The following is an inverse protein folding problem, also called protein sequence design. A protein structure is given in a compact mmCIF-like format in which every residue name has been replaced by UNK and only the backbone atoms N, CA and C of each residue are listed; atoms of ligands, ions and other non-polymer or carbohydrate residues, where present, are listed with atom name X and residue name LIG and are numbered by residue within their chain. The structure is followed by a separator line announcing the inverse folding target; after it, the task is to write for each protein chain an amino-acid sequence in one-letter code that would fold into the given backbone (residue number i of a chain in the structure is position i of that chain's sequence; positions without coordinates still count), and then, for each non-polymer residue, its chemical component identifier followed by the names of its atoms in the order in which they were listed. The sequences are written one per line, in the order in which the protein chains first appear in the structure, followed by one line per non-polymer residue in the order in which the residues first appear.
data_IF_898406892515
#
_entry.id   IF_898406892515
#
_cell.length_a   1.000
_cell.length_b   1.000
_cell.length_c   1.000
_cell.angle_alpha   90.00
_cell.angle_beta   90.00
_cell.angle_gamma   90.00
#
_symmetry.space_group_name_H-M   'P 1'
#
loop_
_entity.id
_entity.type
_entity.pdbx_description
1 polymer ?
#
# COMPACT_ATOMS: atom_id res chain seq x y z
N UNK A 1 -11.17 10.76 -0.09
CA UNK A 1 -10.79 8.93 -0.30
C UNK A 1 -11.00 8.62 -1.94
N UNK A 2 -10.03 7.88 -2.75
CA UNK A 2 -10.24 7.51 -4.14
C UNK A 2 -12.03 6.50 -4.11
N UNK A 3 -12.62 7.08 -5.18
CA UNK A 3 -13.93 6.35 -5.16
C UNK A 3 -13.69 5.40 -6.78
N UNK A 4 -14.15 3.92 -6.38
CA UNK A 4 -13.60 2.81 -6.73
C UNK A 4 -14.69 1.94 -7.20
N UNK A 5 -14.92 0.75 -8.15
CA UNK A 5 -15.32 -0.51 -7.95
C UNK A 5 -15.07 -1.36 -6.51
N UNK A 6 -13.98 -1.88 -6.26
CA UNK A 6 -13.85 -1.77 -5.44
C UNK A 6 -14.73 -2.03 -4.03
N UNK A 7 -14.76 -0.65 -3.39
CA UNK A 7 -15.25 0.08 -2.38
C UNK A 7 -14.42 0.21 -1.63
N UNK A 8 -12.81 -0.33 -1.93
CA UNK A 8 -11.85 -0.23 -1.34
C UNK A 8 -10.53 0.70 -1.45
N UNK A 9 -10.48 2.30 -0.45
CA UNK A 9 -9.39 2.70 -0.64
C UNK A 9 -8.11 3.17 -0.03
N UNK A 10 -8.13 1.73 1.20
CA UNK A 10 -6.88 1.43 1.98
C UNK A 10 -6.51 -0.47 1.79
N UNK A 11 -5.25 -0.39 1.96
CA UNK A 11 -4.81 -1.70 1.72
C UNK A 11 -3.80 -1.73 3.92
N UNK A 12 -3.83 -2.44 4.32
CA UNK A 12 -3.32 -2.62 5.60
C UNK A 12 -3.16 -3.35 6.31
N UNK A 13 -2.33 -3.80 7.22
CA UNK A 13 -2.32 -4.84 8.95
C UNK A 13 -4.07 -5.28 9.66
N UNK A 14 -4.76 -4.29 9.11
CA UNK A 14 -6.07 -4.55 10.05
C UNK A 14 -7.39 -4.55 8.59
N UNK A 15 -7.27 -3.74 7.79
CA UNK A 15 -8.01 -3.64 6.39
C UNK A 15 -7.83 -4.37 5.60
N UNK A 16 -7.00 -5.08 5.79
CA UNK A 16 -6.57 -6.40 4.94
C UNK A 16 -6.86 -7.88 5.52
N UNK A 17 -7.50 -8.35 5.61
CA UNK A 17 -7.45 -10.25 6.16
C UNK A 17 -6.73 -10.93 5.50
N UNK A 18 -6.65 -11.05 3.79
CA UNK A 18 -5.65 -11.53 3.41
C UNK A 18 -4.03 -10.84 2.89
N UNK A 19 -3.84 -10.08 3.46
CA UNK A 19 -2.58 -9.08 3.02
C UNK A 19 -1.18 -10.08 3.17
N UNK A 20 -0.82 -10.46 2.56
CA UNK A 20 0.30 -11.28 1.56
C UNK A 20 1.97 -10.26 2.06
N UNK A 21 2.72 -10.95 2.96
CA UNK A 21 3.76 -10.62 3.70
C UNK A 21 5.04 -11.02 2.63
N UNK A 22 6.09 -10.45 2.84
CA UNK A 22 6.98 -11.21 2.07
C UNK A 22 8.00 -11.97 3.11
N UNK A 23 8.99 -13.02 2.73
CA UNK A 23 9.57 -13.57 3.61
C UNK A 23 10.31 -12.51 4.64
N UNK A 24 11.03 -11.76 4.63
CA UNK A 24 11.78 -10.52 5.20
C UNK A 24 10.77 -9.75 6.15
N UNK A 25 9.18 -10.16 5.79
CA UNK A 25 8.27 -9.58 6.95
C UNK A 25 7.55 -7.84 6.27
N UNK A 26 8.81 -7.73 5.12
CA UNK A 26 7.99 -6.56 4.09
C UNK A 26 6.40 -6.88 3.52
N UNK A 27 6.00 -5.71 3.08
CA UNK A 27 4.77 -5.54 2.23
C UNK A 27 5.06 -4.62 1.37
N UNK A 28 4.42 -5.45 0.31
CA UNK A 28 4.44 -5.08 -1.06
C UNK A 28 3.14 -4.39 -1.43
N UNK A 29 2.78 -3.06 -1.56
CA UNK A 29 1.37 -2.37 -1.98
C UNK A 29 1.26 -1.66 -3.44
N UNK A 30 0.60 -2.60 -4.15
CA UNK A 30 -0.11 -2.03 -6.00
C UNK A 30 -1.00 -0.99 -5.48
N UNK A 31 -1.07 0.17 -6.97
CA UNK A 31 -2.18 0.96 -6.56
C UNK A 31 -2.08 1.01 -8.56
N UNK A 32 -2.91 0.73 -8.86
CA UNK A 32 -3.60 0.76 -10.46
C UNK A 32 -4.66 0.51 -10.72
N UNK A 33 -5.04 0.83 -11.91
CA UNK A 33 -6.59 0.52 -12.77
C UNK A 33 -6.80 -1.31 -12.54
N UNK A 34 -6.18 -2.24 -12.59
CA UNK A 34 -6.11 -3.84 -12.62
C UNK A 34 -4.99 -3.92 -11.38
N UNK A 35 -5.35 -5.09 -10.49
CA UNK A 35 -4.59 -6.24 -9.63
C UNK A 35 -3.88 -6.49 -10.53
N UNK A 36 -2.26 -6.70 -10.01
CA UNK A 36 -1.59 -7.54 -10.18
C UNK A 36 -2.13 -9.04 -10.13
N UNK A 37 -1.23 -10.02 -11.38
CA UNK A 37 -1.31 -10.96 -11.02
C UNK A 37 -1.04 -11.87 -9.47
N UNK A 38 -2.30 -12.33 -8.72
CA UNK A 38 -1.49 -12.89 -7.68
C UNK A 38 -1.45 -12.16 -5.56
N UNK A 39 -1.48 -10.62 -6.61
CA UNK A 39 -1.52 -9.79 -5.46
C UNK A 39 -2.88 -9.06 -5.59
N UNK A 40 -3.82 -9.64 -5.79
CA UNK A 40 -5.36 -9.19 -5.69
C UNK A 40 -5.68 -8.26 -4.05
N UNK A 41 -5.17 -9.16 -3.58
CA UNK A 41 -5.04 -8.62 -1.69
C UNK A 41 -4.33 -7.67 -1.51
N UNK A 42 -3.18 -7.39 -2.09
CA UNK A 42 -2.22 -6.27 -1.41
C UNK A 42 -2.51 -5.30 -2.52
N UNK A 43 -3.76 -4.79 -3.29
CA UNK A 43 -3.77 -3.98 -4.19
C UNK A 43 -5.11 -2.58 -3.70
N UNK A 44 -5.19 -1.54 -4.30
CA UNK A 44 -5.82 -0.35 -4.04
C UNK A 44 -6.46 0.05 -5.70
N UNK A 45 -7.29 -0.15 -5.87
CA UNK A 45 -7.75 0.28 -7.45
C UNK A 45 -7.68 1.89 -7.50
N UNK A 46 -6.84 2.27 -8.62
CA UNK A 46 -6.33 3.77 -9.13
C UNK A 46 -8.05 3.97 -10.49
N UNK A 47 -8.14 5.33 -10.49
CA UNK A 47 -9.11 5.93 -11.34
C UNK A 47 -7.40 5.64 -12.97
N UNK A 48 -8.21 5.12 -13.92
CA UNK A 48 -7.29 5.96 -15.73
C UNK A 48 -7.46 7.28 -15.85
N UNK A 49 -6.15 8.03 -15.89
CA UNK A 49 -5.99 9.35 -15.92
C UNK A 49 -6.49 10.05 -15.07
N UNK A 50 -6.00 9.75 -13.95
CA UNK A 50 -6.09 10.49 -12.66
C UNK A 50 -5.23 10.51 -11.30
N UNK A 51 -4.80 11.66 -11.66
CA UNK A 51 -3.87 11.50 -10.17
C UNK A 51 -4.17 11.14 -8.67
N UNK A 52 -3.38 10.62 -8.14
CA UNK A 52 -3.51 10.32 -6.77
C UNK A 52 -2.30 10.64 -5.86
N UNK A 53 -2.94 10.18 -4.09
CA UNK A 53 -1.72 10.41 -3.34
C UNK A 53 -2.33 9.40 -2.16
N UNK A 54 -1.09 8.72 -1.53
CA UNK A 54 -1.07 7.82 -0.04
C UNK A 54 -0.91 8.75 0.77
N UNK A 55 -1.83 8.22 1.79
CA UNK A 55 -1.30 8.60 3.40
C UNK A 55 -1.43 7.17 4.06
N UNK A 56 -0.12 7.26 4.42
CA UNK A 56 0.41 6.19 5.68
C UNK A 56 -0.02 6.53 7.26
N UNK A 57 0.11 5.44 7.71
CA UNK A 57 -0.82 6.00 8.93
C UNK A 57 -0.59 4.71 9.80
N UNK A 58 0.49 5.18 10.99
CA UNK A 58 0.99 3.91 11.84
C UNK A 58 0.68 4.60 13.22
N UNK A 59 -0.79 3.41 13.62
CA UNK A 59 -0.90 3.74 14.48
C UNK A 59 -0.43 3.41 16.30
N UNK A 60 0.41 3.80 16.88
CA UNK A 60 1.28 3.87 18.13
C UNK A 60 2.31 2.69 17.85
N UNK A 61 3.16 3.91 16.55
CA UNK A 61 4.67 3.01 16.37
C UNK A 61 5.77 3.66 17.50
N UNK A 62 6.99 2.86 17.56
CA UNK A 62 7.79 3.08 18.55
C UNK A 62 8.84 4.04 17.91
N UNK A 63 9.50 4.40 19.29
CA UNK A 63 10.60 5.56 18.78
C UNK A 63 11.80 5.42 17.61
N UNK A 64 11.90 4.30 17.59
CA UNK A 64 12.68 3.98 15.87
C UNK A 64 12.12 4.76 14.73
N UNK A 65 10.07 4.66 14.63
CA UNK A 65 9.94 4.87 13.62
C UNK A 65 10.14 6.57 13.38
N UNK A 66 10.82 7.33 14.51
CA UNK A 66 10.76 9.13 14.74
C UNK A 66 12.58 9.19 14.07
N UNK A 67 13.40 8.20 13.90
CA UNK A 67 14.69 8.37 13.47
C UNK A 67 14.80 7.75 12.03
N UNK A 68 15.55 8.89 11.65
CA UNK A 68 15.01 9.27 9.78
C UNK A 68 16.96 8.16 9.33
N UNK A 69 17.44 7.89 10.68
CA UNK A 69 18.58 6.82 10.37
C UNK A 69 17.88 5.46 10.60
N UNK A 70 17.12 5.24 11.07
CA UNK A 70 16.50 4.10 11.61
C UNK A 70 15.34 3.55 10.92
N UNK A 71 14.60 4.27 9.95
CA UNK A 71 13.77 4.41 9.28
C UNK A 71 13.12 5.25 8.33
N UNK A 72 13.39 5.18 7.11
CA UNK A 72 13.02 5.76 6.07
C UNK A 72 11.89 5.08 5.34
N UNK A 73 10.56 5.94 4.84
CA UNK A 73 9.86 5.48 4.14
C UNK A 73 10.35 5.31 2.66
N UNK A 74 9.45 4.08 2.05
CA UNK A 74 9.94 3.15 0.86
C UNK A 74 9.32 4.56 -0.17
N UNK A 75 9.84 4.70 -1.02
CA UNK A 75 9.75 6.00 -2.32
C UNK A 75 8.44 5.18 -2.92
N UNK A 76 7.49 6.27 -3.49
CA UNK A 76 6.62 4.80 -4.48
C UNK A 76 6.82 4.85 -6.22
N UNK A 77 7.32 3.97 -6.83
CA UNK A 77 7.89 3.13 -7.75
C UNK A 77 7.04 2.96 -8.98
N UNK A 78 7.08 3.37 -9.44
CA UNK A 78 6.42 2.90 -11.03
C UNK A 78 6.97 1.48 -11.64
N UNK A 79 5.91 0.45 -11.85
CA UNK A 79 6.41 -0.67 -12.52
C UNK A 79 5.98 -1.09 -13.86
N UNK A 80 6.30 -1.74 -14.33
CA UNK A 80 5.49 -2.99 -15.68
C UNK A 80 4.65 -3.66 -15.45
N UNK A 81 4.20 -4.11 -14.43
CA UNK A 81 2.88 -4.90 -14.05
C UNK A 81 2.21 -4.99 -15.18
#
# INVERSE_FOLDING_TARGET
MIVNETQNATVGSRATPDLQTNEDGSVDIYVGPTPPPGMESNWVQSGPGRGWFPYVRMCGPGADWFDEDAYALPQIEKTDW
#
